data_IF_228685680109
#
_entry.id   IF_228685680109
#
_cell.length_a   1.000
_cell.length_b   1.000
_cell.length_c   1.000
_cell.angle_alpha   90.00
_cell.angle_beta   90.00
_cell.angle_gamma   90.00
#
_symmetry.space_group_name_H-M   'P 1'
#
loop_
_entity.id
_entity.type
_entity.pdbx_description
1 polymer ?
#
# COMPACT_ATOMS: atom_id res chain seq x y z
N UNK A 1 -8.39 -54.65 26.57
CA UNK A 1 -8.68 -54.06 27.31
C UNK A 1 -8.64 -52.43 27.19
N UNK A 2 -9.82 -52.03 26.42
CA UNK A 2 -9.67 -50.49 25.94
C UNK A 2 -10.37 -49.62 26.82
N UNK A 3 -10.66 -48.40 26.31
CA UNK A 3 -10.50 -47.92 25.23
C UNK A 3 -9.97 -46.27 25.03
N UNK A 4 -9.45 -45.86 23.72
CA UNK A 4 -9.91 -44.65 23.27
C UNK A 4 -10.49 -43.41 24.14
N UNK A 5 -9.76 -42.06 23.72
CA UNK A 5 -10.52 -40.86 23.85
C UNK A 5 -10.21 -40.39 22.30
N UNK A 6 -11.28 -40.09 22.09
CA UNK A 6 -11.91 -39.47 20.90
C UNK A 6 -12.73 -38.59 21.62
N UNK A 7 -12.58 -36.83 21.04
CA UNK A 7 -13.14 -35.70 21.56
C UNK A 7 -14.11 -35.07 20.27
N UNK A 8 -15.25 -35.27 20.85
CA UNK A 8 -16.19 -34.69 19.88
C UNK A 8 -17.05 -33.60 20.53
N UNK A 9 -17.12 -32.33 19.46
CA UNK A 9 -17.95 -30.62 19.58
C UNK A 9 -16.74 -29.87 19.22
N UNK A 10 -17.34 -28.65 18.36
CA UNK A 10 -18.44 -28.73 17.18
C UNK A 10 -18.70 -27.48 16.56
N UNK A 11 -18.65 -27.76 15.22
CA UNK A 11 -19.56 -27.37 14.50
C UNK A 11 -19.76 -25.90 14.60
N UNK A 12 -19.34 -24.74 14.25
CA UNK A 12 -19.89 -23.64 13.15
C UNK A 12 -20.15 -23.55 11.90
N UNK A 13 -21.56 -24.33 11.83
CA UNK A 13 -21.91 -23.61 10.34
C UNK A 13 -22.62 -22.44 10.84
N UNK A 14 -22.50 -21.39 10.12
CA UNK A 14 -22.97 -19.79 9.43
C UNK A 14 -22.16 -19.47 8.45
N UNK A 15 -22.71 -19.25 7.28
CA UNK A 15 -23.60 -18.89 6.18
C UNK A 15 -23.54 -17.85 5.88
N UNK A 16 -22.69 -16.86 5.06
CA UNK A 16 -23.17 -16.02 3.72
C UNK A 16 -21.94 -15.75 3.24
N UNK A 17 -22.05 -16.14 1.67
CA UNK A 17 -22.97 -15.12 0.60
C UNK A 17 -22.82 -15.88 -0.27
N UNK A 18 -23.86 -16.56 -1.03
CA UNK A 18 -23.72 -17.09 -2.65
C UNK A 18 -23.75 -15.09 -3.04
N UNK A 19 -22.64 -14.78 -4.04
CA UNK A 19 -23.08 -14.04 -4.95
C UNK A 19 -22.11 -14.26 -6.34
N UNK A 20 -23.07 -15.38 -7.22
CA UNK A 20 -22.70 -15.64 -8.57
C UNK A 20 -22.56 -14.53 -9.20
N UNK A 21 -21.49 -14.05 -9.72
CA UNK A 21 -21.73 -12.98 -10.96
C UNK A 21 -21.15 -13.72 -11.98
N UNK A 22 -21.63 -13.99 -12.96
CA UNK A 22 -20.98 -14.43 -14.70
C UNK A 22 -19.74 -13.44 -14.68
N UNK A 23 -18.71 -14.16 -15.14
CA UNK A 23 -17.75 -13.05 -15.80
C UNK A 23 -17.30 -14.24 -16.81
N UNK A 24 -17.00 -13.72 -17.99
CA UNK A 24 -16.80 -14.22 -19.25
C UNK A 24 -15.33 -15.37 -19.20
N UNK A 25 -15.81 -16.39 -20.28
CA UNK A 25 -14.73 -17.21 -21.09
C UNK A 25 -14.34 -16.15 -21.59
N UNK A 26 -13.13 -15.61 -21.30
CA UNK A 26 -11.86 -15.04 -22.34
C UNK A 26 -11.02 -16.30 -22.90
N UNK A 27 -11.30 -16.56 -24.09
CA UNK A 27 -10.34 -17.52 -25.24
C UNK A 27 -9.11 -16.50 -25.00
N UNK A 28 -8.26 -16.86 -24.60
CA UNK A 28 -6.44 -16.95 -24.47
C UNK A 28 -6.36 -17.37 -26.07
N UNK A 29 -6.53 -16.23 -27.30
CA UNK A 29 -5.49 -16.22 -28.26
C UNK A 29 -3.70 -16.53 -27.66
N UNK A 30 -3.33 -18.01 -28.68
CA UNK A 30 -1.50 -17.61 -28.44
C UNK A 30 -1.17 -16.73 -28.93
N UNK A 31 -0.33 -15.53 -28.56
CA UNK A 31 0.51 -15.41 -29.06
C UNK A 31 1.80 -15.68 -29.23
N UNK A 32 2.31 -15.90 -30.67
CA UNK A 32 3.68 -16.50 -30.92
C UNK A 32 4.95 -16.12 -30.53
N UNK A 33 5.87 -16.86 -30.19
CA UNK A 33 6.75 -16.24 -29.52
C UNK A 33 7.56 -15.34 -30.74
N UNK A 34 7.63 -14.15 -30.66
CA UNK A 34 8.89 -13.17 -31.38
C UNK A 34 9.77 -13.07 -30.63
N UNK A 35 11.10 -13.93 -31.33
CA UNK A 35 12.38 -14.36 -30.89
C UNK A 35 12.82 -13.29 -31.25
N UNK A 36 13.47 -12.35 -30.78
CA UNK A 36 13.97 -11.16 -30.95
C UNK A 36 15.69 -11.00 -30.89
N UNK A 37 16.23 -11.33 -31.69
CA UNK A 37 17.74 -11.63 -32.16
C UNK A 37 18.46 -10.65 -31.64
N UNK A 38 19.33 -10.80 -29.90
CA UNK A 38 19.89 -10.17 -29.92
C UNK A 38 21.34 -10.02 -30.21
N UNK A 39 22.17 -9.02 -31.61
CA UNK A 39 23.09 -8.90 -32.01
C UNK A 39 23.47 -8.16 -31.10
N UNK A 40 24.68 -8.89 -30.71
CA UNK A 40 26.07 -8.26 -30.31
C UNK A 40 26.76 -6.72 -30.81
N UNK A 41 26.36 -5.72 -30.60
CA UNK A 41 27.32 -4.80 -31.48
C UNK A 41 27.65 -3.81 -29.61
N UNK A 42 28.92 -4.28 -30.22
CA UNK A 42 30.12 -3.31 -29.76
C UNK A 42 30.03 -2.45 -31.24
N UNK A 43 30.04 -0.76 -30.10
CA UNK A 43 30.56 0.10 -31.16
C UNK A 43 30.38 1.15 -30.64
N UNK A 44 31.76 2.04 -30.14
CA UNK A 44 32.13 3.23 -30.19
C UNK A 44 31.36 4.42 -29.53
N UNK A 45 32.11 4.07 -28.10
CA UNK A 45 32.32 5.40 -27.09
C UNK A 45 32.94 6.67 -27.59
N UNK A 46 32.84 7.15 -28.51
CA UNK A 46 33.71 8.52 -29.02
C UNK A 46 33.03 9.51 -29.60
N UNK A 47 31.56 9.42 -29.73
CA UNK A 47 30.70 10.55 -30.39
C UNK A 47 29.75 10.97 -29.49
N UNK A 48 29.04 10.99 -28.47
CA UNK A 48 28.60 10.93 -27.61
C UNK A 48 28.68 12.64 -26.88
N UNK A 49 30.24 13.17 -26.91
CA UNK A 49 30.79 14.03 -26.34
C UNK A 49 30.18 15.60 -26.78
N UNK A 50 29.81 15.58 -28.70
CA UNK A 50 30.21 16.58 -29.55
C UNK A 50 28.60 17.39 -29.19
N UNK A 51 27.74 16.52 -28.71
CA UNK A 51 26.03 17.02 -28.66
C UNK A 51 25.59 18.25 -27.87
N UNK A 52 26.49 17.85 -26.52
CA UNK A 52 25.73 18.57 -25.07
C UNK A 52 26.80 19.88 -25.41
N UNK A 53 27.59 20.43 -26.18
CA UNK A 53 27.90 21.95 -26.15
C UNK A 53 27.05 22.74 -26.97
N UNK A 54 25.54 22.59 -28.01
CA UNK A 54 24.94 23.45 -28.60
C UNK A 54 24.16 23.77 -28.38
N UNK A 55 23.55 23.41 -27.44
CA UNK A 55 22.08 23.82 -26.76
C UNK A 55 22.23 25.20 -25.70
N UNK A 56 23.30 25.31 -25.23
CA UNK A 56 23.55 26.04 -23.91
C UNK A 56 24.21 28.10 -24.41
N UNK A 57 23.71 28.18 -25.67
CA UNK A 57 24.28 29.49 -26.05
C UNK A 57 22.88 30.19 -26.58
N UNK A 58 21.58 29.83 -26.15
CA UNK A 58 19.90 30.55 -26.87
C UNK A 58 18.95 31.22 -25.88
N UNK A 59 19.39 31.26 -24.79
CA UNK A 59 18.75 32.16 -23.76
C UNK A 59 19.05 33.57 -23.48
N UNK A 60 19.00 34.49 -24.20
CA UNK A 60 19.15 35.94 -23.97
C UNK A 60 17.63 36.53 -24.11
N UNK A 61 17.41 37.17 -23.09
CA UNK A 61 16.47 38.77 -23.05
C UNK A 61 14.89 38.25 -23.49
N UNK A 62 14.38 38.07 -22.50
CA UNK A 62 13.11 38.36 -22.22
C UNK A 62 12.97 39.15 -20.86
N UNK A 63 12.50 39.81 -21.14
CA UNK A 63 12.53 41.50 -20.15
C UNK A 63 12.31 41.10 -18.23
N UNK A 64 12.44 41.76 -17.88
CA UNK A 64 12.31 41.64 -16.31
C UNK A 64 11.25 43.01 -16.56
N UNK A 65 10.27 42.19 -16.37
CA UNK A 65 8.96 43.14 -16.08
C UNK A 65 8.69 42.67 -14.32
N UNK A 66 8.87 43.61 -13.73
CA UNK A 66 8.81 43.91 -12.18
C UNK A 66 7.70 43.55 -11.66
N UNK A 67 6.82 42.22 -11.40
CA UNK A 67 5.80 42.32 -10.56
C UNK A 67 5.15 43.53 -9.65
N UNK A 68 4.03 43.99 -10.44
CA UNK A 68 3.42 44.53 -9.09
C UNK A 68 3.01 44.12 -7.85
N UNK A 69 3.61 44.93 -6.33
CA UNK A 69 3.43 44.43 -5.43
C UNK A 69 1.80 44.99 -5.16
N UNK A 70 0.88 43.63 -5.63
CA UNK A 70 -0.32 44.26 -5.00
C UNK A 70 -0.39 43.98 -3.54
N UNK A 71 -0.21 44.91 -2.77
CA UNK A 71 -0.76 44.91 -1.33
C UNK A 71 -1.97 44.60 -0.80
N UNK A 72 -2.33 42.82 -0.93
CA UNK A 72 -3.66 43.13 -0.68
C UNK A 72 -4.11 43.29 1.02
N UNK A 73 -4.81 43.82 0.88
CA UNK A 73 -5.21 44.21 2.52
C UNK A 73 -5.49 43.28 3.25
N UNK A 74 -4.49 42.97 4.55
CA UNK A 74 -4.26 42.01 5.53
C UNK A 74 -6.07 42.12 6.02
N UNK A 75 -6.64 41.61 5.53
CA UNK A 75 -7.54 41.38 5.73
C UNK A 75 -7.75 40.05 7.24
N UNK A 76 -7.66 40.49 8.31
CA UNK A 76 -7.60 39.88 9.52
C UNK A 76 -8.89 39.03 10.10
N UNK A 77 -9.20 37.33 9.22
CA UNK A 77 -10.55 36.54 9.53
C UNK A 77 -9.98 35.88 11.04
N UNK A 78 -10.88 37.42 11.53
CA UNK A 78 -11.00 36.87 12.90
C UNK A 78 -12.32 35.98 13.47
N UNK A 79 -11.77 34.67 13.20
CA UNK A 79 -12.52 33.84 13.58
C UNK A 79 -12.39 32.31 12.50
N UNK A 80 -11.53 32.04 12.32
CA UNK A 80 -11.00 30.28 12.23
C UNK A 80 -11.25 29.78 13.06
N UNK A 81 -12.56 29.14 13.59
CA UNK A 81 -13.21 28.52 14.10
C UNK A 81 -12.13 27.13 13.33
N UNK A 82 -11.09 26.35 14.69
CA UNK A 82 -10.13 25.45 14.42
C UNK A 82 -11.03 24.30 14.41
N UNK A 83 -11.73 24.00 13.39
CA UNK A 83 -12.29 22.41 12.87
C UNK A 83 -11.67 21.41 13.03
N UNK A 84 -11.82 21.43 14.88
CA UNK A 84 -10.44 20.13 15.41
C UNK A 84 -10.46 18.99 14.56
N UNK A 85 -9.36 18.43 14.14
CA UNK A 85 -9.60 17.40 13.30
C UNK A 85 -9.68 16.67 13.72
N UNK A 86 -10.90 15.16 13.88
CA UNK A 86 -11.25 14.16 14.92
C UNK A 86 -9.49 13.42 14.47
N UNK A 87 -9.41 12.32 15.53
CA UNK A 87 -8.30 11.24 15.57
C UNK A 87 -8.94 10.08 14.71
N UNK A 88 -8.02 9.49 14.11
CA UNK A 88 -8.03 8.54 13.04
C UNK A 88 -8.97 6.98 14.25
N UNK A 89 -9.77 6.45 13.40
CA UNK A 89 -9.88 4.84 13.74
C UNK A 89 -9.02 4.04 13.74
N UNK A 90 -9.18 2.74 14.15
CA UNK A 90 -8.51 1.72 14.53
C UNK A 90 -8.06 1.52 12.89
N UNK A 91 -9.17 0.94 12.55
CA UNK A 91 -8.97 0.49 10.55
C UNK A 91 -8.24 1.54 10.19
N UNK A 92 -8.43 2.95 10.04
CA UNK A 92 -7.88 4.22 9.63
C UNK A 92 -6.70 4.47 9.39
N UNK A 93 -6.18 3.94 10.91
CA UNK A 93 -4.67 4.19 11.12
C UNK A 93 -3.72 2.97 10.46
N UNK A 94 -3.94 1.46 10.34
CA UNK A 94 -3.29 0.90 9.79
C UNK A 94 -3.65 0.64 8.16
N UNK A 95 -4.37 1.02 7.52
CA UNK A 95 -4.85 0.85 6.51
C UNK A 95 -4.10 2.07 5.45
N UNK A 96 -3.79 3.14 6.31
CA UNK A 96 -3.20 4.38 5.64
C UNK A 96 -1.94 4.31 5.62
N UNK A 97 -1.17 3.96 4.00
CA UNK A 97 0.18 4.16 3.95
C UNK A 97 1.20 5.40 4.01
N UNK A 98 0.29 6.17 5.41
CA UNK A 98 1.06 7.72 5.60
C UNK A 98 2.15 7.30 6.59
N UNK A 99 3.33 7.46 6.80
CA UNK A 99 4.51 7.40 7.94
C UNK A 99 3.65 9.14 9.05
N UNK A 100 3.34 8.87 10.03
CA UNK A 100 2.50 9.66 10.98
C UNK A 100 3.31 11.16 11.26
N UNK A 101 4.79 10.35 11.77
CA UNK A 101 5.76 11.45 11.96
C UNK A 101 5.85 12.72 10.87
N UNK A 102 5.74 12.14 9.47
CA UNK A 102 5.90 13.54 8.47
C UNK A 102 4.76 13.66 8.01
N UNK A 103 3.93 13.08 8.23
CA UNK A 103 2.05 13.52 7.51
C UNK A 103 1.07 12.98 8.62
N UNK A 104 0.96 13.53 9.91
CA UNK A 104 0.44 12.99 10.74
C UNK A 104 -1.37 13.35 10.27
N UNK A 105 -1.71 14.25 9.12
CA UNK A 105 -3.44 13.97 8.43
C UNK A 105 -3.23 13.33 7.61
N UNK A 106 -4.50 12.30 7.50
CA UNK A 106 -4.55 11.70 6.59
C UNK A 106 -6.48 12.25 5.66
N UNK A 107 -6.20 12.12 4.37
CA UNK A 107 -7.75 12.50 3.55
C UNK A 107 -8.04 11.42 3.23
N UNK A 108 -8.97 10.80 3.55
CA UNK A 108 -10.01 10.00 3.15
C UNK A 108 -10.53 9.46 1.88
N UNK A 109 -10.36 10.99 1.04
CA UNK A 109 -11.38 11.27 -0.22
C UNK A 109 -11.13 10.21 -1.27
N UNK A 110 -12.37 9.59 -1.24
CA UNK A 110 -12.14 8.51 -2.53
C UNK A 110 -11.62 7.36 -1.95
N UNK A 111 -11.48 6.91 -0.84
CA UNK A 111 -11.06 5.42 -0.22
C UNK A 111 -9.58 5.14 -0.46
N UNK A 112 -8.84 6.15 -0.79
CA UNK A 112 -7.22 6.17 -1.30
C UNK A 112 -7.42 6.58 -3.34
N UNK A 113 -8.57 7.23 -3.74
CA UNK A 113 -8.59 7.49 -4.83
C UNK A 113 -7.98 8.67 -5.67
N UNK A 114 -8.17 9.04 -6.73
CA UNK A 114 -6.58 10.05 -7.21
C UNK A 114 -6.07 11.51 -6.39
N UNK A 115 -7.40 11.31 -5.34
CA UNK A 115 -6.91 12.59 -4.56
C UNK A 115 -7.55 12.38 -2.99
N UNK A 116 -7.19 11.51 -2.42
CA UNK A 116 -6.83 10.54 -0.91
C UNK A 116 -4.94 11.42 -0.97
N UNK A 117 -4.83 11.21 0.46
CA UNK A 117 -3.54 11.12 0.70
C UNK A 117 -3.00 11.62 2.58
N UNK A 118 -1.97 11.58 2.35
CA UNK A 118 -1.25 12.11 3.34
C UNK A 118 -0.33 14.01 3.25
N UNK A 119 -0.82 14.15 3.88
CA UNK A 119 -0.23 15.93 4.74
C UNK A 119 0.21 16.05 6.05
N UNK A 120 1.48 17.08 6.11
CA UNK A 120 2.46 17.43 6.90
C UNK A 120 1.27 18.31 7.60
N UNK A 121 0.64 19.18 7.62
CA UNK A 121 -0.37 20.09 7.91
C UNK A 121 -1.54 19.67 7.57
N UNK A 122 -3.12 19.94 8.65
CA UNK A 122 -4.29 19.27 8.60
C UNK A 122 -4.72 19.93 7.55
N UNK A 123 -6.09 19.17 6.82
CA UNK A 123 -6.54 19.17 5.36
C UNK A 123 -7.54 20.55 5.95
N UNK A 124 -7.17 21.19 4.70
CA UNK A 124 -8.11 22.53 4.78
C UNK A 124 -10.00 22.37 4.20
N UNK A 125 -10.78 22.81 5.11
CA UNK A 125 -12.05 22.57 4.99
C UNK A 125 -12.51 22.45 3.85
N UNK A 126 -13.70 21.35 2.90
CA UNK A 126 -13.75 21.21 1.79
C UNK A 126 -12.96 20.74 0.31
N UNK A 127 -11.61 20.90 1.21
CA UNK A 127 -10.27 19.79 0.19
C UNK A 127 -10.69 18.23 0.43
N UNK A 128 -10.95 18.07 1.49
CA UNK A 128 -11.54 16.32 2.29
C UNK A 128 -12.52 16.57 2.23
N UNK A 129 -13.35 15.25 2.40
CA UNK A 129 -14.63 14.89 2.51
C UNK A 129 -14.61 14.41 4.20
N UNK A 130 -13.09 14.20 4.47
CA UNK A 130 -13.10 13.24 5.55
C UNK A 130 -11.33 13.43 5.99
N UNK A 131 -11.77 13.75 6.92
CA UNK A 131 -9.48 13.86 7.36
C UNK A 131 -9.98 13.55 8.65
N UNK A 132 -8.57 12.89 9.18
CA UNK A 132 -8.29 12.56 10.93
C UNK A 132 -6.62 12.32 10.66
N UNK A 133 -6.18 12.36 12.36
CA UNK A 133 -4.76 12.64 12.27
C UNK A 133 -4.64 10.79 13.15
N UNK A 134 -3.38 10.92 12.29
CA UNK A 134 -2.42 9.66 12.72
C UNK A 134 -1.68 10.03 13.72
N UNK A 135 -1.57 11.14 14.52
CA UNK A 135 0.06 11.02 15.61
C UNK A 135 -0.75 9.97 17.03
N UNK A 136 -2.09 9.85 17.03
CA UNK A 136 -2.45 9.06 18.17
C UNK A 136 -2.39 7.28 18.03
N UNK A 137 -2.22 7.21 16.76
CA UNK A 137 -2.28 5.35 15.96
C UNK A 137 -1.88 4.70 16.62
N UNK A 138 -0.22 5.66 16.88
CA UNK A 138 0.92 4.74 17.75
C UNK A 138 0.65 4.10 19.58
N UNK A 139 -0.57 4.89 19.77
CA UNK A 139 -1.19 4.34 21.10
C UNK A 139 -2.07 3.86 21.06
N UNK A 140 -3.24 3.33 19.52
CA UNK A 140 -4.12 2.53 19.50
C UNK A 140 -3.81 1.15 19.60
N UNK A 141 -4.42 -0.05 20.98
CA UNK A 141 -4.02 -0.91 21.09
C UNK A 141 -4.59 -1.94 19.87
N UNK A 142 -3.99 -2.76 19.61
CA UNK A 142 -4.19 -3.67 18.34
C UNK A 142 -5.67 -4.61 19.10
N UNK A 143 -6.49 -4.84 18.58
CA UNK A 143 -7.85 -5.85 19.34
C UNK A 143 -7.02 -7.16 19.40
N UNK A 144 -7.40 -7.66 20.23
CA UNK A 144 -6.87 -9.04 20.49
C UNK A 144 -7.47 -10.23 19.93
N UNK A 145 -8.41 -10.21 18.89
CA UNK A 145 -9.13 -10.66 17.87
C UNK A 145 -8.68 -10.59 16.64
N UNK A 146 -7.74 -9.47 16.27
CA UNK A 146 -6.94 -9.21 15.37
C UNK A 146 -6.60 -10.49 14.85
N UNK A 147 -6.66 -10.68 13.33
CA UNK A 147 -6.19 -11.78 12.64
C UNK A 147 -4.61 -11.43 12.39
N UNK A 148 -3.30 -12.79 12.70
CA UNK A 148 -2.05 -12.53 12.77
C UNK A 148 -1.62 -13.76 11.63
N UNK A 149 -0.56 -13.08 11.07
CA UNK A 149 0.72 -14.35 10.29
C UNK A 149 0.90 -15.37 11.60
N UNK A 150 1.70 -14.53 12.84
CA UNK A 150 2.57 -15.16 13.86
C UNK A 150 1.76 -16.30 13.87
N UNK A 151 2.55 -17.51 13.57
CA UNK A 151 2.50 -19.15 14.03
C UNK A 151 1.28 -19.97 12.74
N UNK A 152 0.51 -18.81 12.39
CA UNK A 152 0.35 -19.38 11.39
C UNK A 152 0.69 -20.42 10.21
N UNK A 153 0.40 -21.99 10.45
CA UNK A 153 1.42 -22.90 9.85
C UNK A 153 1.04 -22.43 7.68
N UNK A 154 2.09 -22.87 7.44
CA UNK A 154 2.07 -22.39 5.97
C UNK A 154 1.69 -23.97 5.50
N UNK A 155 1.60 -23.87 4.16
CA UNK A 155 0.83 -25.83 3.68
C UNK A 155 2.22 -25.77 3.21
N UNK A 156 2.18 -27.29 3.26
CA UNK A 156 2.93 -28.25 2.75
C UNK A 156 3.67 -28.21 1.80
N UNK A 157 3.42 -27.79 0.56
CA UNK A 157 4.14 -26.93 -0.55
C UNK A 157 4.72 -25.98 -0.69
N UNK A 158 4.48 -24.98 0.01
CA UNK A 158 5.60 -23.75 0.44
C UNK A 158 6.86 -24.26 0.98
N UNK A 159 7.05 -25.15 2.79
CA UNK A 159 7.89 -25.72 2.78
C UNK A 159 8.78 -26.61 2.70
N UNK A 160 8.22 -27.32 1.37
CA UNK A 160 9.10 -28.56 0.92
C UNK A 160 9.76 -27.67 -0.09
N UNK A 161 9.18 -26.61 -0.92
CA UNK A 161 9.99 -25.79 -1.65
C UNK A 161 11.53 -24.93 -1.50
N UNK A 162 11.52 -25.29 -0.12
CA UNK A 162 12.75 -24.24 0.55
C UNK A 162 12.24 -23.10 0.98
N UNK A 163 12.41 -22.30 2.58
CA UNK A 163 11.72 -21.28 2.88
C UNK A 163 12.37 -20.45 1.57
N UNK A 164 10.71 -19.94 1.38
CA UNK A 164 10.72 -18.22 0.35
C UNK A 164 10.92 -17.15 0.87
N UNK A 165 10.71 -16.47 2.27
CA UNK A 165 10.67 -15.83 3.01
C UNK A 165 12.01 -16.41 4.24
N UNK A 166 13.25 -15.04 4.24
CA UNK A 166 13.80 -15.69 5.45
C UNK A 166 13.82 -14.82 6.15
N UNK A 167 14.82 -14.73 7.73
CA UNK A 167 14.43 -14.36 9.20
C UNK A 167 13.98 -12.83 9.23
N UNK A 168 14.40 -12.03 8.41
CA UNK A 168 14.12 -10.79 7.94
C UNK A 168 12.64 -10.37 7.82
N UNK A 169 12.10 -11.65 7.20
CA UNK A 169 10.79 -11.02 6.63
C UNK A 169 9.62 -12.65 6.87
N UNK A 170 9.45 -13.21 7.77
CA UNK A 170 9.21 -14.51 7.84
C UNK A 170 7.49 -14.58 7.17
N UNK A 171 6.90 -14.22 7.18
CA UNK A 171 5.73 -13.35 7.10
C UNK A 171 5.36 -13.89 5.55
N UNK A 172 4.47 -14.49 4.92
CA UNK A 172 4.63 -14.90 3.24
C UNK A 172 3.04 -15.02 3.28
N UNK A 173 2.55 -14.16 2.08
CA UNK A 173 1.75 -13.91 2.00
C UNK A 173 1.43 -15.09 0.64
N UNK A 174 0.06 -15.93 0.84
CA UNK A 174 -0.69 -17.29 0.50
C UNK A 174 -1.23 -16.99 -0.91
N UNK A 175 -2.57 -16.04 -0.68
CA UNK A 175 -3.35 -15.83 -1.67
C UNK A 175 -3.87 -14.01 -2.23
N UNK A 176 -3.64 -14.09 -3.35
CA UNK A 176 -4.10 -12.58 -3.60
C UNK A 176 -3.03 -11.84 -4.81
N UNK A 177 -2.77 -10.74 -5.17
CA UNK A 177 -2.41 -10.28 -5.98
C UNK A 177 -0.96 -10.09 -5.49
N UNK A 178 -0.15 -9.74 -4.24
CA UNK A 178 1.40 -10.11 -3.68
C UNK A 178 1.50 -11.79 -3.22
N UNK A 179 0.58 -12.55 -3.59
CA UNK A 179 0.81 -14.46 -3.53
C UNK A 179 2.78 -14.34 -3.73
N UNK A 180 3.27 -15.08 -2.70
CA UNK A 180 4.71 -15.17 -2.82
C UNK A 180 5.32 -13.96 -2.30
N UNK A 181 4.43 -12.52 -1.80
CA UNK A 181 5.37 -11.38 -0.99
C UNK A 181 5.61 -12.00 0.67
N UNK A 182 6.63 -11.32 1.02
CA UNK A 182 7.43 -11.43 2.29
C UNK A 182 6.97 -10.37 3.14
N UNK A 183 7.23 -10.30 4.28
CA UNK A 183 6.98 -9.01 5.34
C UNK A 183 7.39 -9.83 7.03
N UNK A 184 8.22 -8.63 7.61
CA UNK A 184 8.27 -8.44 8.47
C UNK A 184 8.09 -8.49 10.07
N UNK A 185 6.24 -8.08 9.27
CA UNK A 185 5.77 -7.86 10.33
C UNK A 185 4.42 -8.80 10.37
N UNK A 186 3.95 -9.63 11.79
CA UNK A 186 3.04 -10.14 11.50
C UNK A 186 1.71 -10.23 11.40
N UNK A 187 1.23 -8.51 11.57
CA UNK A 187 0.18 -7.92 10.94
C UNK A 187 0.25 -6.99 9.44
N UNK A 188 1.58 -7.40 9.19
CA UNK A 188 1.47 -6.77 7.78
C UNK A 188 0.20 -7.31 6.70
N UNK A 189 0.21 -8.35 6.44
CA UNK A 189 -0.68 -8.90 5.67
C UNK A 189 -2.30 -8.96 5.56
N UNK A 190 -2.34 -8.78 7.16
CA UNK A 190 -3.68 -8.78 7.98
C UNK A 190 -4.12 -7.32 8.00
N UNK A 191 -3.40 -6.81 8.67
CA UNK A 191 -4.06 -5.38 9.41
C UNK A 191 -4.09 -4.30 8.69
N UNK A 192 -2.55 -4.22 7.24
CA UNK A 192 -1.79 -3.27 6.88
C UNK A 192 -1.97 -3.56 5.32
N UNK A 193 -2.75 -4.78 5.01
CA UNK A 193 -2.56 -4.75 3.53
C UNK A 193 -4.22 -5.11 2.87
N UNK A 194 -4.86 -4.18 2.46
CA UNK A 194 -5.93 -5.02 1.66
C UNK A 194 -6.24 -6.37 1.49
N UNK A 195 -7.31 -6.79 1.39
CA UNK A 195 -7.46 -8.80 1.38
C UNK A 195 -7.57 -8.79 -0.08
N UNK A 196 -7.94 -7.69 -1.01
CA UNK A 196 -7.68 -8.14 -2.07
C UNK A 196 -6.01 -8.42 -2.90
N UNK A 197 -5.29 -7.61 -1.83
CA UNK A 197 -3.60 -7.82 -2.32
C UNK A 197 -2.96 -9.27 -1.62
N UNK A 198 -3.51 -9.60 -0.30
CA UNK A 198 -2.88 -10.36 0.56
C UNK A 198 -4.54 -10.86 1.39
N UNK A 199 -4.80 -12.10 0.92
CA UNK A 199 -6.18 -12.48 1.66
C UNK A 199 -5.96 -13.70 2.66
N UNK A 200 -4.58 -14.29 2.69
CA UNK A 200 -4.38 -15.53 3.38
C UNK A 200 -3.09 -15.08 3.55
N UNK A 201 -2.48 -15.69 4.83
CA UNK A 201 -0.87 -15.34 4.64
C UNK A 201 -0.21 -16.57 6.11
N UNK A 202 0.87 -16.83 5.96
CA UNK A 202 1.62 -17.75 7.05
C UNK A 202 2.81 -17.50 7.38
N UNK A 203 3.24 -18.20 8.68
CA UNK A 203 4.81 -17.65 9.21
C UNK A 203 5.38 -18.67 8.79
N UNK A 204 6.66 -18.72 8.32
CA UNK A 204 7.82 -19.35 7.22
C UNK A 204 8.85 -19.89 8.63
N UNK A 205 8.82 -19.53 9.54
CA UNK A 205 8.93 -20.61 10.88
C UNK A 205 9.03 -21.22 11.56
N UNK A 206 7.70 -21.83 10.91
CA UNK A 206 6.78 -22.75 11.42
C UNK A 206 6.92 -24.02 10.05
N UNK A 207 7.79 -23.87 9.44
CA UNK A 207 8.15 -24.96 8.52
C UNK A 207 9.70 -25.15 9.44
#
# INVERSE_FOLDING_TARGET
KDPFFRNPNSLCIKHRNKQKTMFNRITYASIDEVTVPIESASWNHKRLIALVVITSTLFVTLGSRSPAVSVFPKKTITGLATTQVRDCSFEECFASSCDARTAPFICQRFQGGPHGGCSASPWVEGTCDDSCNLEVCESLSIPADTESCLGVQCGEEWCDNGQMCGDSAPYQCQVGSARFGCAGDYYQWTLKTASAVCSDCCDVTTC
#
